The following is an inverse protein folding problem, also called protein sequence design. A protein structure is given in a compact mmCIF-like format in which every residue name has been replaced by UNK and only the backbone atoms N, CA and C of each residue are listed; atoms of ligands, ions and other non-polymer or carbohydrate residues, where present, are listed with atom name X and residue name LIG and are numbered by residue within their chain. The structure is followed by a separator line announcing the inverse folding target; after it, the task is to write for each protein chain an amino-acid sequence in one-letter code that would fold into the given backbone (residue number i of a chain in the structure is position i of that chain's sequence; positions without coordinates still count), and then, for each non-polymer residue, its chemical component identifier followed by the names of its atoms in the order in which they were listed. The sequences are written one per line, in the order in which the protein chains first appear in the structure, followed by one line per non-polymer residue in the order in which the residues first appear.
data_IF_436978497908
#
_entry.id   IF_436978497908
#
_cell.length_a   1.000
_cell.length_b   1.000
_cell.length_c   1.000
_cell.angle_alpha   90.00
_cell.angle_beta   90.00
_cell.angle_gamma   90.00
#
_symmetry.space_group_name_H-M   'P 1'
#
loop_
_entity.id
_entity.type
_entity.pdbx_description
1 polymer ?
#
# COMPACT_ATOMS: atom_id res chain seq x y z
N UNK A 1 32.34 28.35 33.27
CA UNK A 1 31.40 28.88 33.85
C UNK A 1 29.93 27.60 33.25
N UNK A 2 29.86 26.86 34.20
CA UNK A 2 28.81 25.97 34.04
C UNK A 2 27.74 26.77 33.92
N UNK A 3 26.62 26.68 33.09
CA UNK A 3 25.29 26.92 33.02
C UNK A 3 24.68 26.17 33.86
N UNK A 4 23.80 26.99 34.74
CA UNK A 4 22.67 25.95 35.29
C UNK A 4 21.78 25.77 34.52
N UNK A 5 21.48 24.10 34.59
CA UNK A 5 20.60 23.40 33.68
C UNK A 5 19.35 23.69 34.49
N UNK A 6 17.96 24.07 33.56
CA UNK A 6 17.16 24.83 33.89
C UNK A 6 16.00 23.82 33.95
N UNK A 7 16.05 23.24 35.25
CA UNK A 7 14.95 21.99 35.47
C UNK A 7 13.19 22.41 35.62
N UNK A 8 13.40 23.41 35.42
CA UNK A 8 11.79 24.55 35.25
C UNK A 8 11.14 22.66 34.51
N UNK A 9 9.91 22.60 34.96
CA UNK A 9 8.72 22.14 34.06
C UNK A 9 8.40 23.08 32.61
N UNK A 10 8.77 22.12 31.67
CA UNK A 10 8.33 23.22 30.21
C UNK A 10 6.91 22.43 29.85
N UNK A 11 5.79 22.42 30.49
CA UNK A 11 4.56 21.88 29.59
C UNK A 11 4.32 22.46 28.79
N UNK A 12 4.00 21.16 27.93
CA UNK A 12 3.60 21.77 26.58
C UNK A 12 3.43 20.60 25.31
N UNK A 13 2.76 20.23 24.75
CA UNK A 13 2.66 19.13 23.42
C UNK A 13 4.06 19.68 22.19
N UNK A 14 4.85 18.27 21.97
CA UNK A 14 5.25 19.51 20.92
C UNK A 14 4.33 19.53 19.43
N UNK A 15 5.29 20.10 18.47
CA UNK A 15 5.26 20.90 17.21
C UNK A 15 4.21 19.65 16.41
N UNK A 16 3.17 19.79 15.62
CA UNK A 16 2.24 18.89 15.43
C UNK A 16 2.91 17.63 14.29
N UNK A 17 3.85 18.52 13.19
CA UNK A 17 4.22 17.78 12.21
C UNK A 17 5.48 16.91 13.10
N UNK A 18 6.14 17.26 14.04
CA UNK A 18 7.48 16.57 15.16
C UNK A 18 6.64 15.25 15.59
N UNK A 19 5.30 15.33 16.06
CA UNK A 19 4.66 14.65 16.82
C UNK A 19 4.17 13.25 15.46
N UNK A 20 3.76 14.02 14.05
CA UNK A 20 3.41 13.05 13.14
C UNK A 20 4.63 12.51 12.69
N UNK A 21 5.55 12.56 12.24
CA UNK A 21 6.95 12.49 12.26
C UNK A 21 7.94 11.16 12.85
N UNK A 22 7.32 11.67 14.25
CA UNK A 22 7.98 10.68 15.41
C UNK A 22 6.96 9.27 15.36
N UNK A 23 5.98 9.51 15.09
CA UNK A 23 4.66 8.67 15.62
C UNK A 23 5.02 7.42 13.74
N UNK A 24 5.37 8.10 12.71
CA UNK A 24 5.43 7.22 11.61
C UNK A 24 7.23 6.41 11.53
N UNK A 25 7.84 7.31 11.99
CA UNK A 25 8.90 6.42 12.37
C UNK A 25 8.93 5.38 13.49
N UNK A 26 8.14 5.97 14.42
CA UNK A 26 8.08 4.39 15.20
C UNK A 26 7.86 3.52 14.45
N UNK A 27 6.29 3.59 13.77
CA UNK A 27 5.74 2.36 12.94
C UNK A 27 6.22 1.84 12.44
N UNK A 28 7.35 2.91 11.60
CA UNK A 28 8.35 2.48 10.33
C UNK A 28 9.07 1.32 10.64
N UNK A 29 9.45 1.76 12.08
CA UNK A 29 10.74 1.04 12.14
C UNK A 29 10.33 -0.62 13.00
N UNK A 30 8.97 -0.49 13.29
CA UNK A 30 8.06 -1.56 13.70
C UNK A 30 7.73 -2.55 12.58
N UNK A 31 7.54 -2.33 11.83
CA UNK A 31 7.39 -2.83 10.01
C UNK A 31 8.67 -3.76 9.82
N UNK A 32 9.77 -2.82 10.13
CA UNK A 32 10.94 -2.98 9.69
C UNK A 32 11.54 -4.29 10.36
N UNK A 33 11.25 -4.31 11.63
CA UNK A 33 11.77 -5.31 12.67
C UNK A 33 11.10 -6.23 12.64
N UNK A 34 9.91 -6.47 12.27
CA UNK A 34 9.06 -7.74 12.47
C UNK A 34 9.42 -8.41 10.72
N UNK A 35 9.65 -9.23 11.39
CA UNK A 35 10.46 -10.54 10.41
C UNK A 35 9.01 -11.34 9.53
N UNK A 36 8.24 -11.42 10.19
CA UNK A 36 6.71 -11.76 9.82
C UNK A 36 6.13 -10.83 8.35
N UNK A 37 5.91 -9.79 8.96
CA UNK A 37 5.36 -9.08 7.99
C UNK A 37 6.09 -8.30 6.86
N UNK A 38 7.80 -8.50 7.11
CA UNK A 38 8.77 -8.22 6.13
C UNK A 38 8.71 -9.52 5.10
N UNK A 39 8.44 -10.47 5.50
CA UNK A 39 8.84 -11.71 4.76
C UNK A 39 7.17 -11.58 3.53
N UNK A 40 5.69 -11.52 4.02
CA UNK A 40 4.73 -10.85 3.60
C UNK A 40 4.74 -10.03 2.64
N UNK A 41 5.56 -8.81 3.08
CA UNK A 41 5.19 -7.65 2.04
C UNK A 41 6.54 -7.15 1.03
N UNK A 42 7.71 -8.31 1.44
CA UNK A 42 8.64 -7.93 0.50
C UNK A 42 9.16 -8.96 0.48
N UNK A 43 9.20 -10.22 1.01
CA UNK A 43 10.16 -11.22 -0.27
C UNK A 43 8.87 -11.79 -0.94
N UNK A 44 7.82 -12.50 -0.66
CA UNK A 44 6.91 -12.38 -1.39
C UNK A 44 7.13 -11.92 -2.70
N UNK A 45 6.60 -10.99 -2.84
CA UNK A 45 6.50 -9.62 -3.92
C UNK A 45 7.88 -10.22 -5.09
N UNK A 46 8.78 -10.05 -4.57
CA UNK A 46 10.04 -10.64 -5.27
C UNK A 46 10.21 -12.01 -5.41
N UNK A 47 9.90 -12.88 -4.69
CA UNK A 47 9.92 -14.24 -5.51
C UNK A 47 8.86 -14.35 -6.42
N UNK A 48 7.99 -13.83 -6.15
CA UNK A 48 7.13 -14.15 -7.20
C UNK A 48 7.45 -13.51 -9.06
N UNK A 49 7.86 -12.47 -8.91
CA UNK A 49 8.30 -11.34 -9.81
C UNK A 49 9.77 -12.13 -10.38
N UNK A 50 10.36 -13.02 -9.52
CA UNK A 50 11.32 -13.76 -9.85
C UNK A 50 11.24 -14.95 -10.19
N UNK A 51 10.38 -15.72 -9.89
CA UNK A 51 9.62 -17.12 -10.20
C UNK A 51 8.68 -16.78 -11.62
N UNK A 52 8.05 -15.89 -11.87
CA UNK A 52 7.36 -15.82 -13.00
C UNK A 52 8.08 -15.43 -14.44
N UNK A 53 8.83 -14.57 -13.50
CA UNK A 53 9.95 -13.93 -14.81
C UNK A 53 10.65 -15.41 -15.49
N UNK A 54 11.11 -16.34 -14.54
CA UNK A 54 11.60 -17.49 -14.63
C UNK A 54 11.11 -18.42 -15.27
N UNK A 55 9.82 -18.31 -15.41
CA UNK A 55 9.02 -19.85 -15.46
C UNK A 55 8.25 -19.52 -16.14
N UNK A 56 7.68 -20.31 -17.67
CA UNK A 56 6.84 -20.28 -18.66
C UNK A 56 5.23 -20.08 -18.22
N UNK A 57 5.01 -20.11 -17.08
CA UNK A 57 4.10 -21.32 -16.32
C UNK A 57 2.72 -20.30 -16.71
N UNK A 58 2.90 -18.95 -16.94
CA UNK A 58 1.73 -18.18 -17.55
C UNK A 58 2.17 -17.81 -19.32
N UNK A 59 1.63 -17.54 -19.76
CA UNK A 59 1.19 -16.74 -21.11
C UNK A 59 0.81 -15.41 -21.20
N UNK A 60 2.04 -14.85 -21.22
CA UNK A 60 1.73 -12.98 -21.16
C UNK A 60 1.70 -12.79 -22.77
N UNK A 61 2.07 -13.17 -23.88
CA UNK A 61 2.29 -12.68 -25.04
C UNK A 61 3.82 -12.36 -25.43
N UNK A 62 3.68 -11.60 -26.91
CA UNK A 62 5.41 -11.25 -27.24
C UNK A 62 5.68 -10.54 -26.27
N UNK A 63 7.12 -10.59 -25.41
CA UNK A 63 7.93 -9.63 -25.31
C UNK A 63 8.49 -10.09 -23.85
N UNK A 64 9.43 -9.31 -23.26
CA UNK A 64 9.86 -9.29 -21.92
C UNK A 64 8.98 -9.87 -20.59
N UNK A 65 8.74 -10.99 -20.06
CA UNK A 65 8.00 -11.57 -19.24
C UNK A 65 8.17 -10.46 -17.97
N UNK A 66 9.17 -10.08 -17.78
CA UNK A 66 9.67 -8.62 -16.66
C UNK A 66 8.89 -7.50 -17.24
N UNK A 67 8.88 -7.24 -18.33
CA UNK A 67 8.11 -6.02 -18.74
C UNK A 67 6.91 -5.72 -17.80
N UNK A 68 6.02 -6.87 -18.17
CA UNK A 68 4.54 -7.09 -17.77
C UNK A 68 4.00 -7.28 -16.10
N UNK A 69 5.29 -7.98 -15.51
CA UNK A 69 5.17 -8.30 -14.36
C UNK A 69 5.43 -7.08 -13.27
N UNK A 70 6.66 -6.82 -13.64
CA UNK A 70 7.32 -5.21 -12.65
C UNK A 70 6.39 -4.44 -12.33
N UNK A 71 5.51 -4.14 -13.01
CA UNK A 71 3.90 -2.76 -12.72
C UNK A 71 3.20 -3.89 -12.20
N UNK A 72 3.03 -4.90 -12.43
CA UNK A 72 1.88 -5.86 -11.07
C UNK A 72 2.34 -6.21 -9.99
N UNK A 73 3.57 -6.68 -9.72
CA UNK A 73 4.15 -6.84 -8.91
C UNK A 73 4.17 -5.67 -7.94
N UNK A 74 4.48 -4.14 -8.73
CA UNK A 74 4.38 -2.92 -7.64
C UNK A 74 2.60 -2.67 -7.21
N UNK A 75 2.15 -3.01 -8.08
CA UNK A 75 0.91 -2.85 -7.44
C UNK A 75 0.40 -3.70 -6.33
N UNK A 76 0.81 -5.13 -6.96
CA UNK A 76 0.55 -5.94 -5.13
C UNK A 76 1.49 -5.32 -4.15
N UNK A 77 2.68 -5.37 -4.04
CA UNK A 77 3.30 -4.56 -3.04
C UNK A 77 2.47 -3.20 -2.35
N UNK A 78 2.00 -2.50 -3.06
CA UNK A 78 0.74 -1.38 -2.16
C UNK A 78 -0.03 -1.96 -1.93
N UNK A 79 -0.84 -2.78 -2.66
CA UNK A 79 -2.26 -3.42 -1.91
C UNK A 79 -1.98 -4.80 -0.96
N UNK A 80 -0.61 -5.08 -0.56
CA UNK A 80 -0.28 -5.95 0.69
C UNK A 80 0.15 -5.02 2.02
N UNK A 81 0.89 -3.92 1.45
CA UNK A 81 0.79 -3.16 2.32
C UNK A 81 0.25 -2.00 3.17
N UNK A 82 -0.57 -1.37 1.97
CA UNK A 82 -1.75 -0.28 2.34
C UNK A 82 -3.34 -1.08 2.47
N UNK A 83 -3.38 -2.15 1.82
CA UNK A 83 -4.65 -2.39 2.24
C UNK A 83 -4.40 -3.99 3.55
N UNK A 84 -3.91 -4.88 3.26
CA UNK A 84 -4.01 -6.41 4.15
C UNK A 84 -3.03 -5.48 5.54
N UNK A 85 -1.51 -5.24 5.58
CA UNK A 85 -0.96 -5.18 6.50
C UNK A 85 -1.18 -3.87 7.46
N UNK A 86 -2.05 -3.04 7.13
CA UNK A 86 -2.64 -1.93 7.54
C UNK A 86 -3.75 -2.47 8.30
N UNK A 87 -4.82 -2.89 7.46
CA UNK A 87 -6.01 -3.43 8.14
C UNK A 87 -6.08 -4.05 9.35
N UNK A 88 -4.79 -5.63 9.33
CA UNK A 88 -4.45 -6.74 10.32
C UNK A 88 -3.95 -5.38 11.33
N UNK A 89 -2.94 -4.83 11.04
CA UNK A 89 -1.68 -4.18 11.95
C UNK A 89 -3.08 -3.50 12.87
N UNK A 90 -3.27 -2.50 12.36
CA UNK A 90 -4.81 -1.12 12.81
C UNK A 90 -5.75 -2.12 13.90
N UNK A 91 -6.19 -3.33 13.56
CA UNK A 91 -7.02 -3.97 13.79
C UNK A 91 -6.39 -5.19 15.34
N UNK A 92 -5.39 -5.19 15.41
CA UNK A 92 -4.49 -6.16 16.44
C UNK A 92 -4.70 -4.55 17.16
N UNK A 93 -3.92 -3.63 17.01
CA UNK A 93 -3.52 -2.31 17.55
C UNK A 93 -5.02 -2.09 18.78
N UNK A 94 -5.80 -2.08 17.88
CA UNK A 94 -7.33 -1.53 18.49
C UNK A 94 -8.01 -2.68 19.33
N UNK A 95 -7.54 -4.10 18.90
CA UNK A 95 -8.06 -5.10 20.32
C UNK A 95 -6.76 -4.89 21.33
N UNK A 96 -5.99 -4.78 21.17
CA UNK A 96 -4.83 -4.49 22.48
C UNK A 96 -4.84 -3.50 23.19
N UNK A 97 -5.99 -2.78 22.60
CA UNK A 97 -5.97 -1.12 23.13
C UNK A 97 -4.65 0.02 22.76
N UNK A 98 -3.86 -0.36 21.54
CA UNK A 98 -2.69 0.79 21.51
C UNK A 98 -3.19 2.06 21.15
N UNK A 99 -4.65 2.11 20.56
CA UNK A 99 -5.05 2.95 19.71
C UNK A 99 -5.91 4.02 21.24
N UNK A 100 -6.01 3.30 22.26
CA UNK A 100 -6.89 3.86 23.25
C UNK A 100 -5.54 4.83 23.94
N UNK A 101 -4.75 4.26 24.13
CA UNK A 101 -3.09 4.51 24.27
C UNK A 101 -2.83 6.00 23.84
N UNK A 102 -2.85 5.70 22.38
CA UNK A 102 -2.24 7.07 21.72
C UNK A 102 -3.33 8.20 21.58
N UNK A 103 -4.43 7.65 22.17
CA UNK A 103 -5.91 8.54 22.23
C UNK A 103 -5.53 9.46 23.27
N UNK A 104 -5.09 9.10 24.42
CA UNK A 104 -4.16 10.00 25.32
C UNK A 104 -3.37 10.62 25.28
N UNK A 105 -2.42 10.77 24.45
CA UNK A 105 -1.08 11.39 23.49
C UNK A 105 -1.65 12.51 23.57
N UNK A 106 -1.10 13.84 22.93
CA UNK A 106 -1.18 14.89 22.49
C UNK A 106 -1.69 14.74 20.75
N UNK A 107 -1.39 13.65 20.50
CA UNK A 107 -1.50 13.89 18.64
C UNK A 107 -3.22 13.39 18.40
N UNK A 108 -3.82 14.37 17.82
CA UNK A 108 -4.95 14.59 17.82
C UNK A 108 -5.49 13.03 16.16
N UNK A 109 -6.48 13.03 16.60
CA UNK A 109 -6.74 11.70 15.63
C UNK A 109 -6.12 12.21 14.15
N UNK A 110 -6.38 12.89 13.64
CA UNK A 110 -5.86 13.11 11.80
C UNK A 110 -4.22 13.25 11.96
N UNK A 111 -3.76 13.49 13.01
CA UNK A 111 -2.10 13.26 13.31
C UNK A 111 -2.29 12.00 13.45
N UNK A 112 -2.30 11.08 14.30
CA UNK A 112 -2.13 9.66 13.85
C UNK A 112 -2.80 9.05 12.67
N UNK A 113 -3.27 9.05 11.95
CA UNK A 113 -3.72 8.54 10.48
C UNK A 113 -2.89 9.38 9.31
N UNK A 114 -2.53 10.51 9.45
CA UNK A 114 -0.76 10.91 9.10
C UNK A 114 0.03 10.28 9.40
N UNK A 115 0.23 10.13 10.32
CA UNK A 115 1.35 9.17 10.96
C UNK A 115 1.59 7.75 10.35
N UNK A 116 0.50 6.83 10.62
CA UNK A 116 0.24 6.01 9.62
C UNK A 116 0.22 5.94 8.45
N UNK A 117 -0.69 6.65 7.50
CA UNK A 117 -0.45 6.73 5.94
C UNK A 117 1.23 7.02 5.88
N UNK A 118 1.76 8.27 6.57
CA UNK A 118 3.20 7.98 6.00
C UNK A 118 4.36 7.10 6.23
N UNK A 119 3.91 6.13 7.49
CA UNK A 119 5.21 4.97 7.59
C UNK A 119 4.76 3.92 6.36
N UNK A 120 3.24 4.23 6.15
CA UNK A 120 2.95 3.09 4.44
C UNK A 120 3.65 3.45 3.66
N UNK A 121 3.46 4.80 3.49
CA UNK A 121 4.61 5.27 2.20
C UNK A 121 5.91 5.11 2.05
N UNK A 122 6.41 5.25 3.18
CA UNK A 122 7.59 5.24 3.87
C UNK A 122 8.45 3.47 3.33
N UNK A 123 7.22 2.37 4.02
CA UNK A 123 7.58 1.03 3.61
C UNK A 123 7.57 0.62 2.39
N UNK A 124 6.41 1.29 1.46
CA UNK A 124 6.08 1.29 -0.14
C UNK A 124 7.15 1.76 -0.74
N UNK A 125 7.88 2.97 -0.20
CA UNK A 125 9.31 3.53 -0.87
C UNK A 125 10.41 2.38 -1.11
N UNK A 126 10.64 1.68 0.09
CA UNK A 126 11.81 0.59 0.40
C UNK A 126 11.38 -0.19 -0.77
N UNK A 127 9.85 -1.30 -0.68
CA UNK A 127 9.28 -1.98 -1.11
C UNK A 127 9.53 -1.72 -2.80
N UNK A 128 9.32 -0.62 -3.61
CA UNK A 128 9.59 -0.60 -5.02
C UNK A 128 10.83 -0.39 -5.06
N UNK A 129 11.85 0.54 -4.35
CA UNK A 129 13.15 -0.06 -4.98
C UNK A 129 13.81 -0.93 -4.52
N UNK A 130 13.18 -2.20 -3.78
CA UNK A 130 13.75 -3.84 -3.97
C UNK A 130 13.28 -3.87 -4.90
N UNK A 131 11.89 -3.87 -5.46
CA UNK A 131 11.16 -4.44 -6.75
C UNK A 131 11.96 -3.85 -7.71
N UNK A 132 11.91 -2.64 -7.98
CA UNK A 132 12.35 -2.13 -9.48
C UNK A 132 14.21 -2.41 -9.66
N UNK A 133 14.85 -2.97 -8.48
CA UNK A 133 16.09 -3.53 -8.78
C UNK A 133 16.42 -4.37 -8.84
N UNK A 134 15.54 -5.08 -8.23
CA UNK A 134 15.56 -6.95 -8.80
C UNK A 134 14.91 -7.19 -10.12
N UNK A 135 13.71 -5.56 -10.27
CA UNK A 135 13.70 -6.33 -11.85
C UNK A 135 14.48 -5.77 -13.01
N UNK A 136 15.25 -4.61 -12.49
CA UNK A 136 16.13 -4.46 -13.25
C UNK A 136 17.59 -5.38 -13.61
N UNK A 137 17.82 -5.92 -12.46
CA UNK A 137 18.47 -7.14 -12.54
C UNK A 137 18.19 -8.23 -13.53
N UNK A 138 16.81 -8.58 -13.73
CA UNK A 138 16.00 -9.32 -14.73
C UNK A 138 16.14 -9.30 -15.83
N UNK A 139 16.44 -7.74 -16.10
CA UNK A 139 17.01 -7.35 -17.75
C UNK A 139 15.30 -6.11 -17.59
N UNK A 140 14.74 -5.81 -16.75
CA UNK A 140 13.81 -4.97 -16.93
C UNK A 140 13.94 -3.52 -17.65
N UNK A 141 13.52 -2.93 -18.46
CA UNK A 141 13.85 -1.77 -19.02
C UNK A 141 12.35 -0.47 -19.07
N UNK A 142 12.50 0.04 -18.01
CA UNK A 142 11.27 1.44 -17.56
C UNK A 142 11.03 2.17 -18.65
N UNK A 143 10.19 2.46 -19.58
CA UNK A 143 10.02 3.96 -19.69
C UNK A 143 9.27 4.73 -18.95
N UNK A 144 8.74 5.85 -19.63
CA UNK A 144 7.64 7.14 -19.22
C UNK A 144 8.55 7.84 -17.76
N UNK A 145 7.18 8.50 -17.58
CA UNK A 145 7.61 9.67 -16.35
C UNK A 145 7.44 9.20 -14.83
N UNK A 146 8.28 9.42 -14.42
CA UNK A 146 8.16 8.94 -12.76
C UNK A 146 7.39 9.47 -12.06
N UNK A 147 6.83 11.31 -12.36
CA UNK A 147 5.70 11.29 -11.70
C UNK A 147 4.82 10.93 -11.90
N UNK A 148 4.30 10.41 -12.61
CA UNK A 148 3.04 9.65 -13.12
C UNK A 148 2.99 8.36 -12.18
N UNK A 149 3.99 7.48 -12.00
CA UNK A 149 4.04 6.52 -11.22
C UNK A 149 4.11 6.77 -9.67
N UNK A 150 4.37 7.93 -9.55
CA UNK A 150 4.43 8.55 -7.81
C UNK A 150 3.06 8.73 -7.53
N UNK A 151 2.36 9.25 -8.52
CA UNK A 151 0.72 9.70 -8.73
C UNK A 151 -0.28 8.32 -8.23
N UNK A 152 0.48 7.09 -9.34
CA UNK A 152 -0.39 6.24 -9.24
C UNK A 152 -0.19 5.44 -7.63
N UNK A 153 1.07 5.10 -7.69
CA UNK A 153 1.25 4.63 -6.24
C UNK A 153 0.62 5.49 -5.48
N UNK A 154 0.46 6.57 -4.94
CA UNK A 154 0.22 7.71 -4.15
C UNK A 154 -1.17 7.18 -3.70
N UNK A 155 -2.15 7.46 -5.08
CA UNK A 155 -3.37 7.04 -5.33
C UNK A 155 -4.09 5.63 -4.88
N UNK A 156 -2.85 4.66 -5.26
CA UNK A 156 -3.34 3.55 -5.08
C UNK A 156 -3.25 3.01 -3.61
N UNK A 157 -2.54 3.99 -2.71
CA UNK A 157 -2.21 3.65 -1.29
C UNK A 157 -3.10 4.45 -0.72
N UNK A 158 -3.65 5.65 -0.95
CA UNK A 158 -4.95 6.17 -0.44
C UNK A 158 -5.90 5.40 -0.61
N UNK A 159 -6.58 4.77 -1.66
CA UNK A 159 -7.18 3.73 -1.53
C UNK A 159 -7.11 2.30 -1.13
N UNK A 160 -6.50 1.73 -1.13
CA UNK A 160 -5.82 0.67 -0.40
C UNK A 160 -6.19 0.76 1.39
N UNK A 161 -5.02 2.36 1.74
CA UNK A 161 -5.50 2.24 3.00
C UNK A 161 -6.68 3.19 3.58
N UNK A 162 -7.44 3.14 2.54
CA UNK A 162 -8.73 3.97 3.67
C UNK A 162 -9.22 2.33 3.50
N UNK A 163 -9.94 1.62 2.67
CA UNK A 163 -10.52 0.47 2.68
C UNK A 163 -10.27 -0.79 4.19
N UNK A 164 -8.75 -0.39 4.30
CA UNK A 164 -7.49 -1.43 5.32
C UNK A 164 -8.38 -0.62 6.20
N UNK A 165 -8.38 0.73 6.35
CA UNK A 165 -8.80 1.13 7.89
C UNK A 165 -10.45 1.24 7.87
N UNK A 166 -11.02 1.44 6.70
CA UNK A 166 -12.26 1.01 7.48
C UNK A 166 -12.64 -0.52 7.79
N UNK A 167 -12.31 -1.60 7.36
CA UNK A 167 -11.76 -2.73 7.85
C UNK A 167 -11.51 -2.87 9.52
N UNK A 168 -10.18 -2.60 9.68
CA UNK A 168 -10.04 -2.66 10.79
C UNK A 168 -10.78 -1.74 11.84
N UNK A 169 -11.14 -0.66 11.32
CA UNK A 169 -12.40 0.36 11.96
C UNK A 169 -13.93 -0.44 12.36
N UNK A 170 -13.97 -1.32 11.75
CA UNK A 170 -15.48 -1.92 11.90
C UNK A 170 -15.75 -3.64 12.23
N UNK A 171 -14.95 -4.31 11.73
CA UNK A 171 -14.71 -5.65 12.31
C UNK A 171 -13.70 -5.92 13.79
N UNK A 172 -14.22 -6.89 13.98
CA UNK A 172 -13.29 -8.00 14.83
C UNK A 172 -11.57 -7.87 14.13
N UNK A 173 -10.92 -8.30 15.34
CA UNK A 173 -9.20 -8.35 14.66
C UNK A 173 -9.15 -9.50 13.87
N UNK A 174 -9.63 -10.79 14.22
CA UNK A 174 -10.05 -11.89 13.74
C UNK A 174 -10.42 -12.32 12.52
N UNK A 175 -11.66 -11.11 12.25
CA UNK A 175 -12.36 -11.02 11.23
C UNK A 175 -12.11 -10.65 10.08
N UNK A 176 -10.78 -9.17 10.46
CA UNK A 176 -10.47 -8.41 9.76
C UNK A 176 -9.12 -9.58 9.15
N UNK A 177 -8.65 -10.15 9.79
CA UNK A 177 -7.21 -10.82 9.59
C UNK A 177 -7.70 -12.05 8.01
N UNK A 178 -9.06 -12.79 8.22
CA UNK A 178 -9.49 -13.57 7.88
C UNK A 178 -10.44 -12.62 6.46
N UNK A 179 -10.74 -11.55 6.92
CA UNK A 179 -11.48 -10.88 5.42
C UNK A 179 -10.58 -10.16 4.67
N UNK A 180 -9.35 -9.59 5.08
CA UNK A 180 -8.69 -9.03 4.26
C UNK A 180 -7.67 -10.24 3.34
N UNK A 181 -6.93 -10.86 4.32
CA UNK A 181 -6.64 -12.21 3.46
C UNK A 181 -7.68 -12.78 2.36
N UNK A 182 -8.58 -12.98 2.50
CA UNK A 182 -9.95 -12.80 1.08
C UNK A 182 -9.94 -12.40 0.74
N UNK A 183 -9.80 -10.85 0.98
CA UNK A 183 -9.99 -9.91 -0.60
C UNK A 183 -8.73 -9.62 -0.84
N UNK A 184 -7.40 -10.10 -0.30
CA UNK A 184 -6.32 -10.34 -0.83
C UNK A 184 -6.11 -10.74 -2.09
N UNK A 185 -6.11 -12.05 -1.65
CA UNK A 185 -6.57 -13.47 -2.60
C UNK A 185 -7.52 -13.55 -4.26
N UNK A 186 -8.72 -12.81 -3.96
CA UNK A 186 -9.57 -12.67 -4.55
C UNK A 186 -8.87 -11.52 -5.64
N UNK A 187 -8.26 -10.29 -4.92
CA UNK A 187 -7.56 -9.07 -6.10
C UNK A 187 -6.57 -9.77 -6.74
N UNK A 188 -6.02 -10.76 -6.06
CA UNK A 188 -4.36 -10.99 -6.86
C UNK A 188 -5.05 -11.96 -7.75
N UNK A 189 -6.00 -12.67 -7.68
CA UNK A 189 -6.58 -13.30 -8.54
C UNK A 189 -7.14 -13.02 -10.15
N UNK A 190 -8.15 -11.97 -9.68
CA UNK A 190 -8.88 -11.08 -10.82
C UNK A 190 -8.26 -9.76 -11.85
N UNK A 191 -7.31 -9.29 -10.51
CA UNK A 191 -6.89 -8.21 -10.31
C UNK A 191 -6.29 -8.08 -12.05
N UNK A 192 -5.84 -8.76 -12.53
CA UNK A 192 -4.43 -8.55 -13.90
C UNK A 192 -3.64 -8.63 -13.58
N UNK A 193 -2.85 -8.86 -11.47
CA UNK A 193 -1.29 -8.45 -11.72
C UNK A 193 -0.86 -9.41 -12.14
N UNK A 194 -1.14 -10.81 -12.24
CA UNK A 194 -0.08 -11.84 -12.42
C UNK A 194 -0.82 -12.09 -14.01
N UNK A 195 -2.17 -12.26 -14.21
CA UNK A 195 -2.67 -12.93 -15.83
C UNK A 195 -3.59 -11.38 -16.13
N UNK A 196 -3.25 -11.48 -17.42
CA UNK A 196 -3.57 -10.49 -18.06
C UNK A 196 -5.51 -10.76 -18.23
N UNK A 197 -6.30 -9.55 -18.30
CA UNK A 197 -7.46 -9.45 -17.83
C UNK A 197 -7.84 -10.08 -19.59
N UNK A 198 -6.89 -9.63 -20.60
CA UNK A 198 -7.84 -9.78 -22.00
C UNK A 198 -8.37 -11.72 -22.00
N UNK A 199 -7.74 -13.01 -20.59
CA UNK A 199 -8.33 -13.71 -21.16
C UNK A 199 -9.68 -13.47 -20.57
N UNK A 200 -10.49 -12.96 -19.73
CA UNK A 200 -11.89 -12.75 -19.65
C UNK A 200 -12.81 -12.55 -20.64
N UNK A 201 -13.91 -12.68 -20.69
CA UNK A 201 -15.28 -12.57 -21.30
C UNK A 201 -15.48 -11.05 -21.32
N UNK A 202 -15.34 -10.43 -22.46
CA UNK A 202 -15.76 -8.53 -22.35
C UNK A 202 -16.41 -7.93 -21.37
N UNK A 203 -17.89 -8.97 -20.72
CA UNK A 203 -18.35 -8.34 -19.68
C UNK A 203 -17.63 -8.34 -18.55
N UNK A 204 -17.26 -9.45 -18.12
CA UNK A 204 -16.57 -9.83 -17.03
C UNK A 204 -15.42 -8.39 -16.99
N UNK A 205 -14.38 -8.79 -18.18
CA UNK A 205 -13.11 -7.96 -17.89
C UNK A 205 -13.32 -6.75 -17.94
N UNK A 206 -14.51 -5.85 -18.38
CA UNK A 206 -15.01 -4.38 -18.40
C UNK A 206 -15.05 -4.08 -16.64
N UNK A 207 -15.88 -5.09 -15.88
CA UNK A 207 -16.26 -5.08 -14.33
C UNK A 207 -14.88 -4.80 -13.48
N UNK A 208 -13.74 -6.25 -14.29
CA UNK A 208 -12.66 -6.16 -13.47
C UNK A 208 -11.63 -5.24 -13.73
N UNK A 209 -11.73 -4.38 -14.88
CA UNK A 209 -10.77 -3.09 -14.83
C UNK A 209 -11.09 -1.80 -13.67
N UNK A 210 -12.53 -1.96 -13.11
CA UNK A 210 -13.16 -0.95 -11.93
C UNK A 210 -11.94 -1.61 -11.04
N UNK A 211 -11.59 -2.55 -10.46
CA UNK A 211 -11.20 -3.15 -9.05
C UNK A 211 -9.80 -2.13 -9.36
N UNK A 212 -10.08 -1.27 -7.55
CA UNK A 212 -8.75 -0.59 -7.58
C UNK A 212 -7.30 -1.27 -8.06
N UNK A 213 -7.05 -2.92 -8.05
CA UNK A 213 -5.66 -3.15 -8.18
C UNK A 213 -5.59 -3.39 -9.86
N UNK A 214 -6.61 -3.78 -10.77
CA UNK A 214 -6.66 -3.92 -11.99
C UNK A 214 -6.09 -2.27 -12.45
N UNK A 215 -6.65 -0.91 -12.07
CA UNK A 215 -6.69 0.24 -12.23
C UNK A 215 -5.16 0.64 -11.82
N UNK A 216 -4.35 0.17 -10.51
CA UNK A 216 -2.97 0.65 -10.73
C UNK A 216 -2.33 -0.28 -11.05
N UNK A 217 -2.13 -1.49 -11.55
CA UNK A 217 -1.56 -2.38 -12.71
C UNK A 217 -1.61 -1.93 -13.59
N UNK A 218 -3.14 -1.82 -14.18
CA UNK A 218 -2.49 -1.51 -15.72
C UNK A 218 -2.17 0.16 -15.78
N UNK A 219 -2.25 1.12 -14.73
CA UNK A 219 -1.77 2.77 -15.00
C UNK A 219 -0.37 2.69 -14.67
N UNK A 220 0.35 1.40 -14.32
CA UNK A 220 1.65 1.40 -13.57
C UNK A 220 2.10 0.78 -15.41
N UNK A 221 1.42 0.10 -15.77
CA UNK A 221 1.89 -0.75 -17.19
C UNK A 221 1.82 0.25 -18.19
N UNK A 222 0.89 0.93 -18.37
CA UNK A 222 0.71 2.42 -19.47
C UNK A 222 1.80 3.42 -19.18
N UNK A 223 2.43 3.33 -17.72
CA UNK A 223 3.91 4.28 -17.77
C UNK A 223 4.50 3.87 -17.89
N UNK A 224 5.24 2.55 -17.65
CA UNK A 224 6.53 2.43 -17.49
C UNK A 224 6.44 1.15 -18.51
N UNK A 225 5.58 0.75 -19.26
CA UNK A 225 5.87 -0.13 -20.51
C UNK A 225 5.65 0.40 -22.19
N UNK A 226 4.57 1.12 -21.89
CA UNK A 226 4.12 2.12 -23.14
C UNK A 226 4.64 3.84 -23.32
N UNK A 227 5.18 4.25 -22.13
CA UNK A 227 5.68 4.95 -21.80
C UNK A 227 4.87 6.38 -22.10
N UNK A 228 3.45 6.30 -21.58
CA UNK A 228 2.10 6.79 -20.99
C UNK A 228 2.53 7.73 -20.17
N UNK A 229 2.31 9.17 -20.75
CA UNK A 229 2.87 10.39 -19.68
C UNK A 229 1.12 10.64 -18.97
N UNK A 230 0.03 9.91 -18.94
CA UNK A 230 -1.01 10.18 -18.36
C UNK A 230 -2.29 9.45 -18.55
N UNK A 231 -2.12 8.13 -17.87
CA UNK A 231 -3.14 7.26 -17.95
C UNK A 231 -4.69 7.64 -17.28
N UNK A 232 -5.21 8.30 -17.95
CA UNK A 232 -6.40 9.32 -17.43
C UNK A 232 -7.50 8.42 -17.06
N UNK A 233 -7.90 6.86 -17.55
CA UNK A 233 -8.61 5.99 -16.86
C UNK A 233 -8.44 5.50 -15.55
N UNK A 234 -7.43 4.66 -15.59
CA UNK A 234 -6.98 3.93 -14.14
C UNK A 234 -6.35 5.44 -13.02
N UNK A 235 -6.13 6.40 -13.54
CA UNK A 235 -6.23 7.76 -12.56
C UNK A 235 -7.14 8.05 -11.67
N UNK A 236 -8.60 7.95 -12.50
CA UNK A 236 -9.76 8.14 -12.44
C UNK A 236 -10.66 7.28 -11.59
N UNK A 237 -9.95 6.07 -11.90
CA UNK A 237 -10.91 4.65 -10.91
C UNK A 237 -9.81 4.54 -9.93
N UNK A 238 -8.78 4.97 -10.01
CA UNK A 238 -8.42 5.16 -8.36
C UNK A 238 -8.70 6.22 -7.07
N UNK A 239 -9.22 7.62 -7.98
CA UNK A 239 -9.30 8.49 -6.98
C UNK A 239 -10.55 8.04 -6.62
N UNK A 240 -11.88 7.91 -7.46
CA UNK A 240 -12.65 7.27 -6.78
C UNK A 240 -12.73 6.34 -5.51
N UNK A 241 -11.93 5.18 -6.14
CA UNK A 241 -11.73 4.44 -5.19
C UNK A 241 -10.74 5.37 -3.78
N UNK A 242 -10.35 6.31 -3.91
CA UNK A 242 -9.47 6.47 -2.64
C UNK A 242 -10.20 7.75 -1.75
N UNK A 243 -11.11 8.10 -2.54
CA UNK A 243 -12.37 9.45 -2.32
C UNK A 243 -13.60 8.55 -1.74
N UNK A 244 -13.75 7.06 -2.26
CA UNK A 244 -14.70 6.31 -1.28
C UNK A 244 -14.27 5.61 0.45
N UNK A 245 -12.89 5.15 -0.16
CA UNK A 245 -12.32 4.70 1.25
C UNK A 245 -11.90 5.59 2.10
N UNK A 246 -11.35 6.34 1.82
CA UNK A 246 -10.82 7.59 2.90
C UNK A 246 -12.37 7.96 3.92
N UNK A 247 -13.41 8.52 2.90
CA UNK A 247 -14.64 8.95 3.32
C UNK A 247 -15.33 7.88 4.31
N UNK A 248 -15.52 6.50 3.73
CA UNK A 248 -15.76 5.44 4.31
C UNK A 248 -15.37 5.05 5.53
N UNK A 249 -14.09 5.28 5.65
CA UNK A 249 -12.89 5.09 6.99
C UNK A 249 -13.50 6.27 7.76
N UNK A 250 -12.99 7.50 7.53
CA UNK A 250 -13.37 8.44 8.64
C UNK A 250 -14.61 8.73 8.88
N UNK A 251 -15.54 8.03 8.39
CA UNK A 251 -17.14 8.22 9.07
C UNK A 251 -17.39 6.86 9.79
N UNK A 252 -16.97 6.02 9.20
CA UNK A 252 -17.32 4.87 10.06
C UNK A 252 -16.19 3.83 10.70
N UNK A 253 -14.72 4.63 11.10
CA UNK A 253 -13.68 3.77 11.45
C UNK A 253 -14.43 4.29 13.02
N UNK A 254 -14.30 3.40 14.32
CA UNK A 254 -14.33 3.29 15.54
C UNK A 254 -12.87 2.68 16.43
N UNK A 255 -13.12 3.73 17.13
CA UNK A 255 -11.37 4.41 17.73
C UNK A 255 -11.69 2.66 19.17
N UNK A 256 -12.53 2.17 19.47
CA UNK A 256 -12.82 1.40 20.37
C UNK A 256 -13.54 0.22 20.04
#
# INVERSE_FOLDING_TARGET
VTTPLDLAPAPGAAPLPRMILSQAGYEFRAVLRNGEQLLLTLIIPVVLLALFSATSLVDLGAGRRVDFLAPGILALAVMSTAFTGQAIGTGFERRYGVLKRLGATPLPRGGLIAAKTLSVVAVEAVQAAVVCAVALALGWHPHGDPASVVVLLLLGTAAFSGFGLLMAGTLRAEATLAAANLVYVLLLALGGVVFPLDRFPGGVRSALELLPISALSDGLRQVLQHGSAFPGKPLAVLAVWAVAGLVLAARFFRWE
#
